data_IF_702111220088
#
_entry.id   IF_702111220088
#
_cell.length_a   1.000
_cell.length_b   1.000
_cell.length_c   1.000
_cell.angle_alpha   90.00
_cell.angle_beta   90.00
_cell.angle_gamma   90.00
#
_symmetry.space_group_name_H-M   'P 1'
#
loop_
_entity.id
_entity.type
_entity.pdbx_description
1 polymer ?
#
# COMPACT_ATOMS: atom_id res chain seq x y z
N UNK A 1 12.94 7.55 16.03
CA UNK A 1 12.05 6.46 15.04
C UNK A 1 10.96 6.15 15.07
N UNK A 2 11.20 4.97 16.57
CA UNK A 2 10.15 4.20 16.64
C UNK A 2 8.75 5.10 17.21
N UNK A 3 8.93 6.27 17.84
CA UNK A 3 7.74 7.10 18.20
C UNK A 3 6.99 7.72 16.86
N UNK A 4 7.90 8.24 15.56
CA UNK A 4 7.17 8.66 14.99
C UNK A 4 6.40 7.56 13.77
N UNK A 5 6.95 6.28 13.84
CA UNK A 5 6.13 4.96 13.27
C UNK A 5 4.58 4.45 14.13
N UNK A 6 4.73 4.89 15.99
CA UNK A 6 3.81 4.38 16.66
C UNK A 6 2.33 5.70 16.03
N UNK A 7 2.92 6.73 16.20
CA UNK A 7 2.46 8.19 15.59
C UNK A 7 1.43 7.79 13.91
N UNK A 8 2.16 7.69 13.26
CA UNK A 8 2.34 7.28 11.74
C UNK A 8 0.72 6.13 11.64
N UNK A 9 0.89 5.15 12.41
CA UNK A 9 0.04 3.65 12.56
C UNK A 9 -0.96 4.09 13.17
N UNK A 10 -0.86 5.07 14.17
CA UNK A 10 -2.30 5.46 14.88
C UNK A 10 -3.17 6.19 13.89
N UNK A 11 -2.33 7.55 12.97
CA UNK A 11 -3.29 8.34 12.24
C UNK A 11 -3.84 7.16 11.02
N UNK A 12 -2.88 6.15 11.22
CA UNK A 12 -3.21 5.55 9.17
C UNK A 12 -4.94 4.18 9.47
N UNK A 13 -4.73 4.13 11.29
CA UNK A 13 -5.88 3.17 12.08
C UNK A 13 -6.90 4.16 12.09
N UNK A 14 -6.97 5.52 12.02
CA UNK A 14 -8.05 6.29 12.73
C UNK A 14 -8.59 6.35 11.32
N UNK A 15 -7.72 6.46 10.08
CA UNK A 15 -8.15 6.76 8.50
C UNK A 15 -8.51 5.95 7.98
N UNK A 16 -8.23 4.43 8.51
CA UNK A 16 -8.63 3.10 7.95
C UNK A 16 -10.47 3.10 8.64
N UNK A 17 -10.34 3.25 9.88
CA UNK A 17 -11.61 3.21 11.01
C UNK A 17 -12.60 4.51 10.13
N UNK A 18 -12.39 5.22 9.47
CA UNK A 18 -13.28 6.44 8.97
C UNK A 18 -13.42 6.07 7.50
N UNK A 19 -13.22 4.35 7.05
CA UNK A 19 -13.19 4.35 5.79
C UNK A 19 -12.48 5.26 4.76
N UNK A 20 -11.41 5.99 5.10
CA UNK A 20 -10.79 7.12 4.46
C UNK A 20 -9.60 6.68 3.76
N UNK A 21 -9.54 5.38 3.31
CA UNK A 21 -8.34 4.54 3.34
C UNK A 21 -8.40 5.42 1.26
N UNK A 22 -7.52 6.49 0.96
CA UNK A 22 -7.71 6.99 -0.11
C UNK A 22 -6.06 6.37 -1.05
N UNK A 23 -5.90 7.10 -2.49
CA UNK A 23 -4.29 6.42 -2.81
C UNK A 23 -3.44 7.30 -2.61
N UNK A 24 -3.99 8.04 -1.77
CA UNK A 24 -2.16 8.78 -1.21
C UNK A 24 -1.86 8.37 0.02
N UNK A 25 -2.45 7.51 0.87
CA UNK A 25 -2.29 6.98 1.83
C UNK A 25 -1.45 5.32 1.30
N UNK A 26 -1.98 4.78 0.44
CA UNK A 26 -1.76 3.71 -0.21
C UNK A 26 -0.23 4.02 -0.78
N UNK A 27 0.13 5.25 -1.81
CA UNK A 27 1.28 5.85 -2.05
C UNK A 27 2.48 5.68 -0.97
N UNK A 28 2.18 6.36 0.38
CA UNK A 28 2.56 6.57 1.41
C UNK A 28 3.23 5.14 1.49
N UNK A 29 2.43 4.23 1.66
CA UNK A 29 2.72 3.05 2.23
C UNK A 29 3.81 1.97 0.99
N UNK A 30 3.87 1.99 -0.23
CA UNK A 30 4.37 1.80 -1.10
C UNK A 30 5.58 2.30 -0.94
N UNK A 31 5.84 3.47 -0.58
CA UNK A 31 7.04 4.56 -0.55
C UNK A 31 7.81 3.94 0.19
N UNK A 32 7.15 3.68 1.56
CA UNK A 32 8.03 2.73 2.90
C UNK A 32 8.54 1.72 2.65
N UNK A 33 7.38 0.98 1.51
CA UNK A 33 8.10 -0.74 1.47
C UNK A 33 9.21 -0.29 0.34
N UNK A 34 8.98 0.50 -0.83
CA UNK A 34 10.36 0.85 -1.40
C UNK A 34 11.64 1.28 -0.95
N UNK A 35 11.17 2.50 0.47
CA UNK A 35 12.29 3.00 1.09
C UNK A 35 13.08 1.73 1.78
N UNK A 36 11.86 0.36 2.21
CA UNK A 36 12.36 -0.78 2.63
C UNK A 36 13.38 -1.51 1.46
N UNK A 37 12.97 -1.45 0.17
CA UNK A 37 13.38 -2.10 -0.82
C UNK A 37 14.43 -2.16 -1.16
N UNK A 38 15.28 -0.85 -0.71
CA UNK A 38 16.89 -0.84 -0.53
C UNK A 38 17.36 -1.85 0.80
N UNK A 39 16.50 -2.38 1.55
CA UNK A 39 17.31 -3.71 2.49
C UNK A 39 17.86 -4.28 1.50
N UNK A 40 18.08 -4.72 0.14
CA UNK A 40 18.53 -5.38 -0.50
C UNK A 40 20.06 -5.14 0.02
N UNK A 41 20.43 -4.03 0.33
CA UNK A 41 21.91 -3.64 0.70
C UNK A 41 21.72 -3.97 2.35
N UNK A 42 20.43 -4.14 3.38
CA UNK A 42 21.08 -4.65 4.50
C UNK A 42 20.45 -5.93 4.81
N UNK A 43 20.05 -6.92 3.95
CA UNK A 43 19.57 -8.17 4.13
C UNK A 43 21.13 -8.81 3.57
N UNK A 44 21.66 -8.39 2.43
CA UNK A 44 22.91 -8.50 1.85
C UNK A 44 24.05 -8.13 2.68
N UNK A 45 24.12 -8.33 4.06
CA UNK A 45 24.60 -7.84 5.39
C UNK A 45 24.53 -9.44 5.88
N UNK A 46 23.32 -9.72 6.21
CA UNK A 46 23.01 -11.41 6.62
C UNK A 46 23.54 -12.11 6.07
N UNK A 47 24.47 -13.24 6.87
CA UNK A 47 25.07 -14.22 5.94
C UNK A 47 23.90 -15.57 6.03
N UNK A 48 23.75 -15.79 4.91
CA UNK A 48 22.74 -16.93 4.71
C UNK A 48 21.60 -16.62 3.63
N UNK A 49 21.14 -15.41 3.73
CA UNK A 49 19.83 -14.72 3.17
C UNK A 49 20.10 -14.85 1.95
N UNK A 50 21.63 -14.59 1.23
CA UNK A 50 21.43 -14.19 -0.15
C UNK A 50 20.75 -15.23 -1.57
N UNK A 51 20.72 -16.48 -1.01
CA UNK A 51 19.88 -17.95 -1.65
C UNK A 51 18.34 -17.34 -1.86
N UNK A 52 17.51 -17.05 -0.42
CA UNK A 52 15.98 -16.71 -0.72
C UNK A 52 15.69 -15.49 -1.29
N UNK A 53 16.16 -14.43 -1.20
CA UNK A 53 16.31 -13.40 -2.01
C UNK A 53 16.24 -13.12 -3.49
N UNK A 54 16.86 -14.66 -4.47
CA UNK A 54 17.34 -14.22 -5.66
C UNK A 54 16.31 -13.90 -6.63
N UNK A 55 15.29 -14.90 -6.21
CA UNK A 55 13.81 -14.86 -6.82
C UNK A 55 12.59 -13.82 -6.58
N UNK A 56 13.00 -13.17 -5.52
CA UNK A 56 11.82 -11.67 -5.11
C UNK A 56 12.42 -10.52 -5.84
N UNK A 57 12.84 -10.66 -7.56
CA UNK A 57 12.66 -9.54 -7.97
C UNK A 57 11.50 -8.19 -7.52
N UNK A 58 11.66 -7.65 -6.65
CA UNK A 58 11.22 -6.27 -6.52
C UNK A 58 11.13 -5.22 -7.78
N UNK A 59 10.37 -5.29 -8.32
CA UNK A 59 11.00 -4.62 -9.81
C UNK A 59 10.76 -3.03 -9.24
N UNK A 60 11.86 -2.23 -8.70
CA UNK A 60 11.99 -0.87 -8.63
C UNK A 60 11.13 0.32 -9.70
N UNK A 61 10.93 -0.65 -10.69
CA UNK A 61 9.98 -0.02 -12.20
C UNK A 61 8.65 -0.31 -11.93
N UNK A 62 8.14 -1.19 -11.12
CA UNK A 62 6.94 -1.69 -10.93
C UNK A 62 6.20 -0.45 -10.39
N UNK A 63 7.32 0.13 -9.19
CA UNK A 63 6.66 1.10 -8.37
C UNK A 63 6.59 2.18 -8.89
N UNK A 64 7.83 2.79 -10.03
CA UNK A 64 7.53 3.71 -10.93
C UNK A 64 6.13 4.23 -11.71
N UNK A 65 5.65 3.38 -12.16
CA UNK A 65 4.83 3.30 -13.01
C UNK A 65 3.47 3.05 -12.01
N UNK A 66 3.17 3.06 -10.86
CA UNK A 66 2.29 3.32 -9.68
C UNK A 66 2.24 4.57 -9.44
N UNK A 67 3.49 5.06 -9.30
CA UNK A 67 3.56 6.22 -8.66
C UNK A 67 2.99 7.66 -9.73
N UNK A 68 3.41 7.31 -11.06
CA UNK A 68 3.46 7.92 -12.03
C UNK A 68 1.34 7.84 -12.52
N UNK A 69 0.81 7.02 -12.60
CA UNK A 69 -0.49 6.47 -12.13
C UNK A 69 -1.20 7.30 -11.44
N UNK A 70 -0.94 7.67 -9.96
CA UNK A 70 -1.33 7.66 -8.89
C UNK A 70 -1.55 9.57 -9.05
N UNK A 71 -0.14 9.70 -9.41
CA UNK A 71 0.23 11.48 -9.42
C UNK A 71 -0.77 12.04 -10.92
N UNK A 72 -1.26 11.45 -11.41
CA UNK A 72 -1.82 11.57 -12.69
C UNK A 72 -3.75 11.84 -12.43
N UNK A 73 -3.62 11.22 -11.36
CA UNK A 73 -5.46 11.19 -10.65
C UNK A 73 -5.53 13.18 -9.96
N UNK A 74 -6.86 13.46 -10.15
CA UNK A 74 -7.11 14.27 -9.28
C UNK A 74 -7.43 13.60 -8.30
N UNK A 75 -7.42 15.10 -6.95
CA UNK A 75 -7.44 14.98 -5.64
C UNK A 75 -9.03 14.09 -4.83
N UNK A 76 -9.80 14.45 -5.95
CA UNK A 76 -11.01 13.36 -5.84
C UNK A 76 -11.34 11.98 -6.24
N UNK A 77 -10.76 11.95 -7.08
CA UNK A 77 -9.97 10.32 -7.38
C UNK A 77 -9.67 9.44 -6.55
N UNK A 78 -8.80 10.58 -5.94
CA UNK A 78 -6.95 9.85 -4.79
C UNK A 78 -8.33 9.52 -3.54
N UNK A 79 -8.96 10.43 -3.44
CA UNK A 79 -9.90 9.92 -2.06
C UNK A 79 -11.42 8.73 -2.11
N UNK A 80 -11.27 9.45 -3.44
CA UNK A 80 -12.80 8.34 -3.94
C UNK A 80 -12.31 7.06 -4.59
N UNK A 81 -11.82 6.71 -4.80
CA UNK A 81 -11.32 5.72 -6.24
C UNK A 81 -12.28 5.12 -6.79
N UNK A 82 -13.36 4.94 -5.69
CA UNK A 82 -15.24 4.70 -6.74
C UNK A 82 -15.77 5.04 -7.98
N UNK A 83 -14.93 6.87 -7.83
CA UNK A 83 -15.53 7.65 -9.15
C UNK A 83 -14.71 7.23 -10.20
N UNK A 84 -13.35 6.22 -10.24
CA UNK A 84 -12.83 6.12 -11.60
C UNK A 84 -13.60 5.43 -12.38
N UNK A 85 -14.43 6.16 -13.38
CA UNK A 85 -14.83 5.31 -14.88
C UNK A 85 -13.61 5.10 -15.88
N UNK A 86 -14.51 4.43 -16.81
CA UNK A 86 -13.50 3.85 -17.88
C UNK A 86 -13.00 5.51 -18.57
N UNK A 87 -13.97 6.68 -18.56
CA UNK A 87 -13.39 7.77 -19.38
C UNK A 87 -12.08 8.22 -18.30
N UNK A 88 -12.28 8.23 -17.02
CA UNK A 88 -11.33 8.56 -16.16
C UNK A 88 -10.07 7.85 -16.02
N UNK A 89 -10.07 6.77 -16.61
CA UNK A 89 -8.69 5.77 -16.65
C UNK A 89 -8.23 6.10 -17.93
N UNK A 90 -8.72 6.29 -19.25
CA UNK A 90 -8.35 6.81 -20.34
C UNK A 90 -7.06 7.85 -19.98
N UNK A 91 -8.14 8.60 -19.02
CA UNK A 91 -7.25 10.11 -19.10
C UNK A 91 -5.60 10.03 -18.33
N UNK A 92 -6.45 9.04 -16.96
CA UNK A 92 -5.06 8.80 -16.16
C UNK A 92 -4.30 7.85 -16.97
N UNK A 93 -4.41 7.07 -17.61
CA UNK A 93 -3.43 6.23 -18.36
C UNK A 93 -2.63 6.85 -19.89
N UNK A 94 -3.32 7.67 -19.97
CA UNK A 94 -2.56 9.00 -20.88
C UNK A 94 -1.66 9.87 -20.08
N UNK A 95 -1.80 10.67 -19.00
CA UNK A 95 -1.36 10.77 -18.07
C UNK A 95 0.21 10.80 -17.66
N UNK A 96 -0.22 9.17 -17.39
CA UNK A 96 1.26 8.73 -16.45
C UNK A 96 2.04 7.85 -17.30
N UNK A 97 1.72 7.80 -18.94
CA UNK A 97 2.61 7.14 -19.78
C UNK A 97 1.90 5.92 -19.84
N UNK A 98 0.83 5.57 -19.30
CA UNK A 98 0.92 3.74 -19.17
C UNK A 98 -0.66 3.38 -19.96
N UNK A 99 -1.15 1.86 -19.76
CA UNK A 99 -2.21 1.53 -20.56
C UNK A 99 -3.62 1.63 -19.53
N UNK A 100 -4.83 1.50 -19.97
CA UNK A 100 -5.64 1.24 -18.78
C UNK A 100 -5.70 0.16 -18.29
N UNK A 101 -4.97 -0.42 -19.19
CA UNK A 101 -4.62 -2.50 -18.27
C UNK A 101 -4.16 -1.96 -16.91
N UNK A 102 -3.16 -1.41 -17.14
CA UNK A 102 -2.30 -1.12 -15.72
C UNK A 102 -3.26 -0.07 -14.80
N UNK A 103 -3.67 1.06 -14.89
CA UNK A 103 -4.71 1.58 -14.42
C UNK A 103 -5.95 0.23 -13.63
N UNK A 104 -6.21 -0.61 -14.41
CA UNK A 104 -7.22 -1.28 -13.59
C UNK A 104 -6.04 -2.68 -12.87
N UNK A 105 -5.08 -2.70 -13.00
CA UNK A 105 -4.56 -3.62 -12.23
C UNK A 105 -4.28 -3.04 -11.04
N UNK A 106 -3.83 -1.73 -10.55
CA UNK A 106 -3.68 -0.84 -9.67
C UNK A 106 -4.99 -0.90 -8.93
N UNK A 107 -5.72 -0.18 -9.74
CA UNK A 107 -7.51 -0.59 -9.07
C UNK A 107 -7.55 -1.71 -8.33
N UNK A 108 -7.28 -2.89 -8.53
CA UNK A 108 -7.54 -4.17 -8.02
C UNK A 108 -6.48 -4.33 -7.11
N UNK A 109 -5.54 -4.29 -7.19
CA UNK A 109 -4.62 -3.92 -6.13
C UNK A 109 -4.66 -3.10 -5.10
N UNK A 110 -5.21 -2.17 -5.04
CA UNK A 110 -6.10 -0.91 -4.35
C UNK A 110 -7.22 -1.58 -3.29
N UNK A 111 -8.10 -2.12 -3.96
CA UNK A 111 -9.40 -2.73 -3.43
C UNK A 111 -8.79 -3.91 -2.68
N UNK A 112 -7.85 -4.90 -2.99
CA UNK A 112 -7.32 -5.97 -2.23
C UNK A 112 -7.13 -5.45 -1.05
N UNK A 113 -5.97 -4.38 -0.97
CA UNK A 113 -5.43 -3.64 0.42
C UNK A 113 -6.27 -3.14 1.11
N UNK A 114 -7.12 -2.45 0.60
CA UNK A 114 -8.50 -1.39 1.27
C UNK A 114 -8.60 -2.78 2.23
N UNK A 115 -9.31 -3.86 1.15
CA UNK A 115 -10.17 -4.92 2.17
C UNK A 115 -9.56 -5.41 3.16
N UNK A 116 -8.31 -5.93 2.87
CA UNK A 116 -7.21 -6.41 4.05
C UNK A 116 -6.98 -5.50 4.95
N UNK A 117 -6.88 -4.15 4.69
CA UNK A 117 -7.10 -3.06 5.65
C UNK A 117 -8.34 -3.06 7.00
N UNK A 118 -9.33 -2.87 6.20
CA UNK A 118 -10.63 -2.76 6.76
C UNK A 118 -10.89 -3.96 7.55
N UNK A 119 -10.46 -5.77 7.11
CA UNK A 119 -10.65 -6.95 7.64
C UNK A 119 -9.67 -6.31 9.35
N UNK A 120 -8.44 -6.11 8.96
CA UNK A 120 -7.35 -6.15 10.05
C UNK A 120 -8.08 -5.03 11.00
N UNK A 121 -9.29 -3.79 10.54
CA UNK A 121 -9.72 -3.18 11.41
C UNK A 121 -11.01 -3.48 12.12
N UNK A 122 -11.74 -4.21 11.13
CA UNK A 122 -13.21 -4.60 11.90
C UNK A 122 -13.01 -6.29 12.29
N UNK A 123 -13.31 -5.82 13.88
CA UNK A 123 -13.40 -7.34 14.66
C UNK A 123 -12.41 -7.92 14.51
N UNK A 124 -11.87 -8.36 14.00
CA UNK A 124 -11.12 -9.92 13.91
C UNK A 124 -9.66 -9.18 14.62
N UNK A 125 -9.19 -7.78 13.95
CA UNK A 125 -8.13 -7.46 15.07
C UNK A 125 -8.05 -7.28 16.71
N UNK A 126 -9.10 -6.89 16.78
CA UNK A 126 -9.70 -6.21 18.65
C UNK A 126 -10.01 -7.91 18.59
N UNK A 127 -10.95 -9.40 18.50
CA UNK A 127 -10.47 -10.47 18.73
C UNK A 127 -9.33 -10.91 19.12
N UNK A 128 -8.16 -10.70 17.73
CA UNK A 128 -6.98 -11.24 18.25
C UNK A 128 -5.83 -10.56 19.07
N UNK A 129 -6.43 -9.08 19.51
CA UNK A 129 -5.54 -8.61 20.54
C UNK A 129 -6.40 -9.08 22.26
N UNK A 130 -7.70 -9.24 21.88
CA UNK A 130 -8.54 -10.09 23.07
C UNK A 130 -8.24 -11.03 23.43
N UNK A 131 -7.47 -11.83 22.23
CA UNK A 131 -7.01 -13.21 22.60
C UNK A 131 -5.83 -13.12 22.92
N UNK A 132 -5.00 -12.54 22.69
CA UNK A 132 -3.54 -12.16 23.34
C UNK A 132 -3.31 -11.91 24.08
N UNK A 133 -4.20 -10.68 24.86
CA UNK A 133 -4.65 -10.47 25.97
C UNK A 133 -5.46 -11.69 27.23
N UNK A 134 -5.80 -12.18 27.04
CA UNK A 134 -6.30 -13.46 27.50
C UNK A 134 -5.42 -15.02 27.89
N UNK A 135 -4.34 -14.51 26.98
CA UNK A 135 -2.98 -15.94 26.83
C UNK A 135 -2.67 -15.51 28.24
N UNK A 136 -2.60 -16.66 29.17
CA UNK A 136 -2.00 -16.78 30.30
C UNK A 136 -0.51 -16.91 29.76
N UNK A 137 0.45 -16.69 30.63
CA UNK A 137 1.83 -15.99 30.88
C UNK A 137 2.34 -17.53 30.80
#
# INVERSE_FOLDING_TARGET
QEQFDEEEARKLQKKIAKNQFGFDDFLKQIQQIKKMGNMKDLVGMIPGAGKMMKDIDFDDDAFKHIEAIIHSMTLEERSQPAIINASRKKRIGKGSGTSVQEVNQLLKQFNQMSKMMKMMQGGGGKKMMQMMKNMPR
#
